data_IF_695573840543
#
_entry.id   IF_695573840543
#
_cell.length_a   1.000
_cell.length_b   1.000
_cell.length_c   1.000
_cell.angle_alpha   90.00
_cell.angle_beta   90.00
_cell.angle_gamma   90.00
#
_symmetry.space_group_name_H-M   'P 1'
#
loop_
_entity.id
_entity.type
_entity.pdbx_description
1 polymer ?
#
# COMPACT_ATOMS: atom_id res chain seq x y z
N UNK A 1 77.82 0.54 -7.99
CA UNK A 1 78.21 0.10 -9.48
C UNK A 1 77.12 0.49 -10.51
N UNK A 2 76.91 1.08 -11.43
CA UNK A 2 76.36 2.48 -12.21
C UNK A 2 75.24 1.77 -12.61
N UNK A 3 74.10 3.01 -13.33
CA UNK A 3 73.61 3.11 -14.61
C UNK A 3 73.12 5.16 -14.34
N UNK A 4 73.60 5.56 -15.09
CA UNK A 4 72.89 7.19 -15.52
C UNK A 4 71.70 6.72 -16.80
N UNK A 5 71.13 7.92 -17.22
CA UNK A 5 70.45 8.63 -17.95
C UNK A 5 70.10 9.93 -18.10
N UNK A 6 71.34 10.86 -18.93
CA UNK A 6 70.97 12.16 -18.69
C UNK A 6 70.46 13.06 -19.63
N UNK A 7 69.49 14.07 -19.30
CA UNK A 7 68.76 15.05 -20.05
C UNK A 7 69.80 16.21 -20.98
N UNK A 8 69.59 16.84 -21.98
CA UNK A 8 70.09 18.02 -22.00
C UNK A 8 69.27 19.06 -22.92
N UNK A 9 68.96 20.06 -22.93
CA UNK A 9 68.79 21.15 -23.89
C UNK A 9 69.25 21.61 -25.34
N UNK A 10 68.88 22.66 -25.91
CA UNK A 10 69.61 23.88 -25.93
C UNK A 10 68.46 24.67 -26.95
N UNK A 11 68.25 25.76 -26.86
CA UNK A 11 68.17 27.22 -27.43
C UNK A 11 67.93 27.37 -28.66
N UNK A 12 67.13 28.53 -29.04
CA UNK A 12 66.23 29.41 -30.01
C UNK A 12 67.64 30.43 -30.63
N UNK A 13 67.47 30.45 -32.45
CA UNK A 13 67.18 32.05 -32.53
C UNK A 13 66.62 31.89 -34.07
N UNK A 14 66.17 33.31 -34.51
CA UNK A 14 65.56 34.17 -35.45
C UNK A 14 66.35 33.65 -36.83
N UNK A 15 65.48 33.97 -38.14
CA UNK A 15 65.41 34.53 -39.20
C UNK A 15 64.51 35.00 -40.03
N UNK A 16 64.34 35.86 -40.80
CA UNK A 16 62.77 36.13 -41.75
C UNK A 16 63.65 36.06 -43.26
N UNK A 17 62.64 35.51 -44.25
CA UNK A 17 62.35 35.56 -45.46
C UNK A 17 61.24 35.66 -46.31
N UNK A 18 60.96 36.83 -47.29
CA UNK A 18 59.79 37.41 -47.68
C UNK A 18 60.12 37.03 -49.03
N UNK A 19 58.84 36.39 -49.68
CA UNK A 19 58.11 36.10 -51.13
C UNK A 19 59.11 35.62 -52.12
N UNK A 20 58.51 34.26 -52.78
CA UNK A 20 58.20 34.39 -54.62
C UNK A 20 56.98 33.27 -54.59
N UNK A 21 55.97 34.16 -55.59
CA UNK A 21 54.86 33.34 -55.54
C UNK A 21 55.12 32.44 -56.86
N UNK A 22 54.57 31.06 -56.55
CA UNK A 22 53.96 30.28 -57.90
C UNK A 22 52.70 29.42 -57.74
N UNK A 23 51.69 29.95 -58.94
CA UNK A 23 50.65 29.46 -58.80
C UNK A 23 51.00 28.62 -59.44
N UNK A 24 50.03 27.15 -58.84
CA UNK A 24 49.72 26.06 -59.47
C UNK A 24 48.17 25.87 -59.76
N UNK A 25 47.90 25.53 -61.23
CA UNK A 25 46.52 25.32 -61.44
C UNK A 25 45.76 24.29 -60.49
N UNK A 26 44.53 24.67 -60.32
CA UNK A 26 43.72 23.87 -59.50
C UNK A 26 43.36 22.55 -60.14
N UNK A 27 43.84 21.61 -60.10
CA UNK A 27 42.95 20.33 -60.82
C UNK A 27 41.85 20.13 -60.25
N UNK A 28 40.60 20.43 -61.57
CA UNK A 28 39.12 20.21 -61.48
C UNK A 28 38.72 18.55 -60.95
N UNK A 29 38.11 18.36 -59.74
CA UNK A 29 37.82 16.89 -59.53
C UNK A 29 36.28 17.32 -60.05
N UNK A 30 36.22 15.95 -61.06
CA UNK A 30 34.86 16.02 -61.28
C UNK A 30 33.76 15.38 -60.42
N UNK A 31 32.61 16.80 -60.31
CA UNK A 31 31.83 16.02 -59.53
C UNK A 31 30.41 15.74 -60.42
N UNK A 32 30.76 14.13 -60.36
CA UNK A 32 29.42 13.65 -60.70
C UNK A 32 28.96 12.37 -60.67
N UNK A 33 27.97 12.39 -59.22
CA UNK A 33 27.48 11.10 -58.89
C UNK A 33 26.62 12.21 -58.10
N UNK A 34 24.91 11.99 -58.75
CA UNK A 34 24.09 13.12 -57.72
C UNK A 34 23.24 12.04 -57.63
N UNK A 35 23.37 11.22 -56.28
CA UNK A 35 22.72 10.58 -54.86
C UNK A 35 21.80 11.28 -55.11
N UNK A 36 20.65 11.25 -55.33
CA UNK A 36 18.78 11.53 -54.94
C UNK A 36 18.31 10.68 -53.44
N UNK A 37 18.64 11.80 -52.27
CA UNK A 37 18.27 11.03 -51.36
C UNK A 37 16.93 11.91 -51.03
N UNK A 38 16.17 10.90 -51.48
CA UNK A 38 14.38 11.51 -51.07
C UNK A 38 14.40 11.13 -49.48
N UNK A 39 14.24 11.71 -48.59
CA UNK A 39 13.93 12.03 -47.83
C UNK A 39 12.96 10.46 -47.46
N UNK A 40 12.95 9.47 -46.39
CA UNK A 40 11.72 8.79 -46.03
C UNK A 40 10.80 9.49 -45.31
N UNK A 41 9.35 10.03 -46.39
CA UNK A 41 8.14 10.50 -45.72
C UNK A 41 7.44 8.83 -45.30
N UNK A 42 7.52 9.00 -44.17
CA UNK A 42 7.16 7.66 -43.31
C UNK A 42 5.73 7.96 -43.41
N UNK A 43 4.91 7.62 -43.70
CA UNK A 43 3.22 7.62 -43.65
C UNK A 43 3.03 8.04 -42.04
N UNK A 44 2.62 9.25 -41.68
CA UNK A 44 2.04 9.52 -40.15
C UNK A 44 1.92 8.33 -39.57
N UNK A 45 2.42 7.78 -38.38
CA UNK A 45 1.87 6.28 -37.58
C UNK A 45 0.13 7.02 -37.01
N UNK A 46 -0.55 5.80 -37.55
CA UNK A 46 -1.87 6.67 -36.92
C UNK A 46 -1.58 6.46 -35.66
N UNK A 47 -2.58 6.95 -34.75
CA UNK A 47 -2.38 6.28 -32.79
C UNK A 47 -3.03 5.00 -33.05
N UNK A 48 -2.44 4.80 -31.87
CA UNK A 48 -3.09 3.57 -30.62
C UNK A 48 -4.46 3.66 -30.27
N UNK A 49 -5.39 2.69 -30.57
CA UNK A 49 -6.63 2.38 -29.71
C UNK A 49 -6.65 1.53 -28.85
N UNK A 50 -7.73 1.92 -28.19
CA UNK A 50 -8.09 0.64 -27.41
C UNK A 50 -9.19 0.36 -28.02
N UNK A 51 -10.25 -0.41 -28.61
CA UNK A 51 -11.73 -0.23 -29.11
C UNK A 51 -12.44 -1.08 -28.08
N UNK A 52 -11.82 -2.12 -27.54
CA UNK A 52 -12.59 -2.79 -26.69
C UNK A 52 -12.27 -3.42 -25.33
N UNK A 53 -12.40 -3.56 -23.81
CA UNK A 53 -11.72 -4.43 -22.95
C UNK A 53 -12.68 -4.50 -22.20
N UNK A 54 -12.85 -5.66 -21.87
CA UNK A 54 -14.20 -6.46 -20.97
C UNK A 54 -13.93 -7.21 -20.50
N UNK A 55 -14.78 -7.89 -19.36
CA UNK A 55 -14.65 -9.27 -18.81
C UNK A 55 -16.19 -10.37 -19.61
N UNK A 56 -15.63 -11.63 -19.16
CA UNK A 56 -17.47 -12.17 -19.76
C UNK A 56 -18.49 -11.89 -18.43
N UNK A 57 -17.93 -11.92 -17.38
CA UNK A 57 -18.83 -11.44 -16.29
C UNK A 57 -19.45 -9.90 -15.62
N UNK A 58 -20.04 -9.01 -15.51
CA UNK A 58 -20.33 -8.18 -14.52
C UNK A 58 -20.33 -8.18 -13.18
N UNK A 59 -19.95 -9.38 -12.89
CA UNK A 59 -19.95 -9.82 -10.96
C UNK A 59 -19.18 -10.92 -11.06
N UNK A 60 -17.93 -11.22 -9.96
CA UNK A 60 -17.39 -12.46 -9.78
C UNK A 60 -17.12 -12.78 -8.32
N UNK A 61 -17.41 -13.96 -7.96
CA UNK A 61 -17.01 -14.63 -7.01
C UNK A 61 -15.48 -14.41 -6.34
N UNK A 62 -14.75 -13.66 -5.04
CA UNK A 62 -13.01 -14.14 -4.74
C UNK A 62 -13.02 -15.65 -4.98
N UNK A 63 -12.08 -16.45 -6.31
CA UNK A 63 -11.73 -17.34 -6.02
C UNK A 63 -12.34 -17.95 -7.54
N UNK A 64 -12.82 -17.25 -8.08
CA UNK A 64 -13.55 -18.00 -9.30
C UNK A 64 -11.91 -17.25 -10.33
N UNK A 65 -12.17 -17.94 -11.39
CA UNK A 65 -11.32 -17.55 -12.90
C UNK A 65 -12.07 -17.04 -13.72
N UNK A 66 -11.91 -15.40 -14.08
CA UNK A 66 -12.82 -14.53 -15.49
C UNK A 66 -11.81 -14.90 -16.73
N UNK A 67 -12.51 -14.63 -17.57
CA UNK A 67 -12.31 -14.20 -18.78
C UNK A 67 -11.82 -12.88 -19.45
N UNK A 68 -10.80 -12.37 -19.51
CA UNK A 68 -10.71 -10.94 -20.13
C UNK A 68 -10.47 -10.89 -21.21
N UNK A 69 -11.26 -9.86 -22.31
CA UNK A 69 -11.06 -10.08 -23.84
C UNK A 69 -10.68 -8.16 -23.95
N UNK A 70 -9.94 -8.27 -24.96
CA UNK A 70 -9.68 -6.83 -25.53
C UNK A 70 -9.31 -6.92 -27.11
N UNK A 71 -9.61 -5.70 -27.73
CA UNK A 71 -9.09 -5.31 -29.19
C UNK A 71 -8.74 -4.32 -29.20
N UNK A 72 -7.82 -4.19 -29.92
CA UNK A 72 -7.06 -2.75 -30.36
C UNK A 72 -6.13 -2.59 -31.48
N UNK A 73 -6.45 -1.22 -32.14
CA UNK A 73 -5.97 -1.23 -33.48
C UNK A 73 -4.57 -0.09 -32.97
N UNK A 74 -3.71 -0.45 -34.22
CA UNK A 74 -2.45 0.61 -34.54
C UNK A 74 -1.40 0.76 -33.36
N UNK A 75 -1.33 -0.41 -32.37
CA UNK A 75 -0.44 -0.68 -31.32
C UNK A 75 0.33 -1.44 -31.37
N UNK A 76 1.58 -1.90 -31.16
CA UNK A 76 2.65 -2.45 -31.12
C UNK A 76 3.00 -3.52 -30.03
N UNK A 77 2.54 -2.87 -29.33
CA UNK A 77 3.03 -3.45 -27.74
C UNK A 77 1.69 -3.37 -27.10
N UNK A 78 1.10 -4.51 -26.72
CA UNK A 78 -0.48 -4.06 -25.00
C UNK A 78 0.47 -4.52 -24.13
N UNK A 79 -0.24 -3.95 -23.20
CA UNK A 79 0.45 -4.10 -21.19
C UNK A 79 -1.09 -3.88 -21.00
N UNK A 80 -1.22 -4.90 -20.07
CA UNK A 80 -2.30 -5.39 -19.15
C UNK A 80 -1.71 -4.73 -17.61
N UNK A 81 -2.69 -4.16 -17.02
CA UNK A 81 -1.85 -3.94 -15.72
C UNK A 81 -3.17 -4.47 -14.63
N UNK A 82 -3.29 -5.03 -13.57
CA UNK A 82 -3.91 -5.45 -12.41
C UNK A 82 -3.41 -4.29 -11.60
N UNK A 83 -4.29 -3.96 -11.01
CA UNK A 83 -4.55 -2.72 -10.16
C UNK A 83 -5.04 -2.82 -8.77
N UNK A 84 -3.70 -2.59 -7.62
CA UNK A 84 -4.39 -2.96 -5.91
C UNK A 84 -4.24 -1.90 -5.45
N UNK A 85 -5.72 -1.89 -4.97
CA UNK A 85 -5.84 -0.39 -4.33
C UNK A 85 -5.71 0.74 -5.44
N UNK A 86 -5.94 0.92 -6.53
CA UNK A 86 -5.80 1.93 -7.57
C UNK A 86 -4.47 1.99 -7.63
N UNK A 87 -3.20 1.16 -7.60
CA UNK A 87 -1.67 1.39 -7.30
C UNK A 87 -1.34 -0.02 -8.64
N UNK A 88 -0.56 0.66 -9.91
CA UNK A 88 -0.26 -0.59 -10.45
C UNK A 88 0.61 -1.99 -9.89
N UNK A 89 -0.10 -3.06 -10.52
CA UNK A 89 0.58 -4.29 -9.36
C UNK A 89 1.02 -4.92 -10.48
N UNK A 90 0.71 -6.41 -10.77
CA UNK A 90 1.33 -7.22 -11.30
C UNK A 90 0.98 -6.47 -13.14
N UNK A 91 1.52 -7.05 -14.14
CA UNK A 91 1.45 -6.80 -15.65
C UNK A 91 1.79 -7.52 -16.50
N UNK A 92 0.86 -8.00 -17.38
CA UNK A 92 1.82 -8.89 -18.42
C UNK A 92 1.50 -8.11 -19.99
N UNK A 93 2.62 -8.41 -20.40
CA UNK A 93 2.82 -8.22 -22.12
C UNK A 93 1.89 -9.55 -22.69
N UNK A 94 0.99 -8.72 -23.28
CA UNK A 94 -0.50 -9.55 -24.18
C UNK A 94 -0.52 -9.55 -25.61
N UNK A 95 -1.16 -10.62 -26.14
CA UNK A 95 -1.19 -10.25 -28.00
C UNK A 95 -2.12 -8.68 -28.10
N UNK A 96 -2.12 -7.99 -29.20
CA UNK A 96 -2.69 -7.15 -29.15
C UNK A 96 -4.20 -7.17 -29.05
N UNK A 97 -4.49 -8.06 -29.97
CA UNK A 97 -5.94 -8.70 -29.50
C UNK A 97 -6.46 -9.95 -28.99
N UNK A 98 -7.14 -10.44 -28.08
CA UNK A 98 -6.92 -11.26 -27.85
C UNK A 98 -7.77 -11.60 -26.00
N UNK A 99 -7.61 -12.89 -25.54
CA UNK A 99 -8.22 -13.08 -23.98
C UNK A 99 -6.92 -13.69 -23.45
N UNK A 100 -7.45 -13.36 -22.02
CA UNK A 100 -6.70 -14.18 -20.63
C UNK A 100 -7.42 -14.20 -19.88
N UNK A 101 -7.33 -15.64 -19.51
CA UNK A 101 -7.89 -15.70 -18.19
C UNK A 101 -6.90 -15.36 -16.58
N UNK A 102 -7.58 -15.34 -16.20
CA UNK A 102 -7.56 -14.54 -14.41
C UNK A 102 -8.37 -15.30 -13.28
N UNK A 103 -6.96 -15.58 -12.62
CA UNK A 103 -7.82 -16.25 -11.62
C UNK A 103 -7.51 -14.95 -10.30
N UNK A 104 -8.84 -14.89 -9.77
CA UNK A 104 -9.43 -13.75 -8.83
C UNK A 104 -9.04 -14.86 -7.44
N UNK A 105 -8.21 -14.51 -6.23
CA UNK A 105 -7.56 -14.50 -4.93
C UNK A 105 -8.83 -14.60 -4.62
N UNK A 106 -9.05 -15.63 -3.60
CA UNK A 106 -9.75 -15.98 -2.68
C UNK A 106 -9.96 -15.13 -1.75
N UNK A 107 -8.77 -14.29 -1.58
CA UNK A 107 -8.70 -12.81 -0.32
C UNK A 107 -9.16 -11.77 -1.34
N UNK A 108 -9.59 -11.92 -2.35
CA UNK A 108 -9.42 -10.63 -2.92
C UNK A 108 -11.30 -10.38 -2.74
N UNK A 109 -11.72 -8.51 -1.92
CA UNK A 109 -12.68 -8.16 -1.87
C UNK A 109 -13.13 -6.83 -3.01
N UNK A 110 -14.27 -6.92 -2.42
CA UNK A 110 -14.84 -5.53 -3.10
C UNK A 110 -14.97 -5.32 -4.56
N UNK A 111 -13.51 -5.39 -5.53
CA UNK A 111 -13.48 -5.15 -6.78
C UNK A 111 -12.22 -6.05 -7.41
N UNK A 112 -12.46 -6.48 -8.65
CA UNK A 112 -10.77 -6.62 -9.34
C UNK A 112 -11.04 -5.26 -10.23
N UNK A 113 -9.56 -4.63 -10.39
CA UNK A 113 -9.32 -3.57 -10.84
C UNK A 113 -7.94 -3.71 -11.78
N UNK A 114 -8.94 -3.47 -13.64
CA UNK A 114 -7.21 -3.60 -14.73
C UNK A 114 -7.49 -2.54 -15.24
N UNK A 115 -6.05 -2.47 -16.15
CA UNK A 115 -6.20 -1.33 -17.06
C UNK A 115 -5.08 -1.73 -18.57
N UNK A 116 -5.45 -1.43 -19.39
CA UNK A 116 -4.88 -1.94 -20.68
C UNK A 116 -4.38 -0.76 -20.94
N UNK A 117 -2.88 -1.02 -22.00
CA UNK A 117 -2.45 0.33 -22.84
C UNK A 117 -1.71 -0.90 -23.72
N UNK A 118 -2.36 0.27 -24.79
CA UNK A 118 -1.97 -0.26 -26.15
C UNK A 118 -1.15 1.02 -26.90
N UNK A 119 0.32 0.55 -27.17
CA UNK A 119 0.86 1.50 -27.26
C UNK A 119 1.38 0.75 -28.43
N UNK A 120 2.22 2.44 -29.47
CA UNK A 120 2.58 2.22 -30.92
C UNK A 120 3.94 2.41 -31.08
N UNK A 121 4.94 2.42 -31.93
CA UNK A 121 6.23 2.24 -32.10
C UNK A 121 6.91 3.61 -32.21
N UNK A 122 6.32 4.96 -31.93
CA UNK A 122 6.30 5.49 -31.54
C UNK A 122 6.49 6.07 -30.36
N UNK A 123 5.73 5.48 -28.98
CA UNK A 123 5.88 5.30 -28.06
C UNK A 123 4.18 5.97 -27.66
N UNK A 124 3.03 6.90 -28.71
CA UNK A 124 1.91 6.75 -28.50
C UNK A 124 1.41 5.91 -27.89
N UNK A 125 0.20 6.19 -27.31
CA UNK A 125 -0.62 5.20 -26.41
C UNK A 125 -1.74 5.59 -25.80
N UNK A 126 -2.73 4.92 -26.05
CA UNK A 126 -3.85 4.89 -25.34
C UNK A 126 -4.33 3.66 -24.30
N UNK A 127 -5.18 3.98 -23.75
CA UNK A 127 -5.52 2.97 -22.43
C UNK A 127 -7.29 3.26 -21.63
N UNK A 128 -7.56 1.44 -21.43
CA UNK A 128 -8.94 1.68 -21.12
C UNK A 128 -8.59 0.95 -19.95
N UNK A 129 -9.98 1.56 -18.67
CA UNK A 129 -10.21 0.94 -17.50
C UNK A 129 -11.05 -0.14 -17.32
N UNK A 130 -10.71 -1.24 -16.64
CA UNK A 130 -12.10 -2.54 -16.15
C UNK A 130 -12.07 -2.56 -14.78
N UNK A 131 -13.04 -2.59 -14.37
CA UNK A 131 -13.37 -2.80 -12.80
C UNK A 131 -14.77 -3.80 -12.57
N UNK A 132 -14.49 -4.75 -11.97
CA UNK A 132 -15.22 -5.93 -11.77
C UNK A 132 -15.82 -5.89 -10.06
N UNK A 133 -16.71 -5.79 -10.04
CA UNK A 133 -17.59 -5.94 -8.05
C UNK A 133 -17.33 -7.54 -8.28
N UNK A 134 -16.76 -7.35 -6.49
CA UNK A 134 -16.67 -8.88 -6.24
C UNK A 134 -18.04 -8.77 -5.36
N UNK A 135 -18.40 -10.01 -5.33
CA UNK A 135 -19.43 -10.42 -4.48
C UNK A 135 -18.84 -10.07 -2.64
N UNK A 136 -19.26 -10.09 -2.18
CA UNK A 136 -19.11 -10.11 -0.24
C UNK A 136 -19.31 -11.15 -0.07
N UNK A 137 -18.36 -12.35 0.71
CA UNK A 137 -18.89 -13.41 1.21
C UNK A 137 -18.91 -13.85 3.05
N UNK A 138 -18.71 -12.09 3.27
CA UNK A 138 -18.63 -12.40 4.69
C UNK A 138 -19.75 -10.84 5.26
N UNK A 139 -19.95 -11.13 6.12
CA UNK A 139 -20.97 -10.15 6.60
C UNK A 139 -20.53 -9.07 8.09
N UNK A 140 -20.77 -8.19 8.22
CA UNK A 140 -20.54 -7.51 9.80
C UNK A 140 -21.08 -7.80 10.88
N UNK A 141 -20.52 -8.02 11.63
CA UNK A 141 -21.25 -8.71 13.01
C UNK A 141 -22.09 -7.26 13.70
N UNK A 142 -22.35 -6.25 13.09
CA UNK A 142 -23.15 -4.96 13.82
C UNK A 142 -24.10 -4.33 12.50
N UNK A 143 -24.73 -3.49 12.96
CA UNK A 143 -25.65 -2.63 12.11
C UNK A 143 -25.59 -1.25 12.35
N UNK A 144 -25.57 -0.46 11.59
CA UNK A 144 -25.32 0.09 10.18
C UNK A 144 -24.05 -1.14 10.24
N UNK A 145 -23.90 -1.70 8.95
CA UNK A 145 -22.50 -2.36 8.25
C UNK A 145 -22.05 -1.11 7.44
N UNK A 146 -20.35 -1.10 7.74
CA UNK A 146 -20.09 -0.44 6.14
C UNK A 146 -20.03 -0.76 5.13
N UNK A 147 -19.90 -0.14 4.15
CA UNK A 147 -20.07 -0.14 2.52
C UNK A 147 -19.04 -1.20 1.78
N UNK A 148 -18.23 -1.29 2.83
CA UNK A 148 -16.73 -2.52 2.35
C UNK A 148 -17.04 -3.62 3.13
N UNK A 149 -17.03 -4.13 1.94
CA UNK A 149 -16.98 -5.99 2.45
C UNK A 149 -15.56 -6.41 3.67
N UNK A 150 -16.00 -7.19 4.55
CA UNK A 150 -14.97 -6.98 5.69
C UNK A 150 -14.17 -8.20 5.13
N UNK A 151 -12.90 -8.11 5.61
CA UNK A 151 -11.40 -9.02 4.92
C UNK A 151 -11.41 -10.35 4.76
N UNK A 152 -12.35 -10.99 6.47
CA UNK A 152 -12.32 -12.09 6.87
C UNK A 152 -14.23 -12.04 7.67
N UNK A 153 -14.44 -13.36 8.02
CA UNK A 153 -15.59 -13.48 9.27
C UNK A 153 -14.87 -13.13 10.69
N UNK A 154 -16.25 -12.78 11.09
CA UNK A 154 -15.77 -12.32 12.44
C UNK A 154 -15.07 -12.89 13.27
N UNK A 155 -13.75 -12.61 13.89
CA UNK A 155 -12.69 -13.42 14.48
C UNK A 155 -13.68 -13.67 16.25
N UNK A 156 -14.38 -14.34 16.83
CA UNK A 156 -14.76 -14.29 17.93
C UNK A 156 -13.79 -14.83 19.00
N UNK A 157 -13.66 -14.37 20.38
CA UNK A 157 -12.50 -14.35 21.17
C UNK A 157 -13.19 -14.14 22.66
N UNK A 158 -12.77 -14.56 23.21
CA UNK A 158 -12.46 -13.98 24.82
C UNK A 158 -11.97 -12.85 24.84
N UNK A 159 -12.58 -11.80 25.56
CA UNK A 159 -11.91 -10.52 25.86
C UNK A 159 -12.33 -9.96 27.17
N UNK A 160 -10.87 -8.80 27.80
CA UNK A 160 -11.21 -8.67 28.91
C UNK A 160 -11.23 -6.85 28.59
N UNK A 161 -11.86 -6.16 29.55
CA UNK A 161 -11.86 -4.63 29.03
C UNK A 161 -11.65 -4.08 30.82
N UNK A 162 -10.86 -2.80 30.66
CA UNK A 162 -10.85 -2.60 31.88
C UNK A 162 -10.99 -0.52 31.26
N UNK A 163 -11.60 0.01 32.59
CA UNK A 163 -11.73 1.58 32.35
C UNK A 163 -10.99 1.76 33.43
N UNK A 164 -10.08 3.23 32.41
CA UNK A 164 -9.47 4.42 33.05
C UNK A 164 -9.86 5.52 33.22
N UNK A 165 -8.86 6.85 33.86
CA UNK A 165 -9.49 8.22 33.96
C UNK A 165 -9.72 8.53 32.61
N UNK A 166 -8.99 8.43 31.59
CA UNK A 166 -8.78 9.08 30.68
C UNK A 166 -8.52 7.58 29.02
N UNK A 167 -9.35 7.14 29.40
CA UNK A 167 -9.45 6.09 28.18
C UNK A 167 -9.70 4.25 28.40
N UNK A 168 -9.70 3.20 27.79
CA UNK A 168 -10.07 2.05 27.76
C UNK A 168 -8.89 1.23 27.25
N UNK A 169 -8.52 -0.39 28.16
CA UNK A 169 -7.59 -1.38 27.95
C UNK A 169 -8.77 -2.01 27.38
N UNK A 170 -8.31 -3.17 26.38
CA UNK A 170 -8.99 -4.00 25.39
C UNK A 170 -7.78 -5.20 25.44
N UNK A 171 -8.58 -6.34 26.18
CA UNK A 171 -7.59 -7.66 25.36
C UNK A 171 -8.57 -8.66 24.41
N UNK A 172 -7.92 -8.98 23.67
CA UNK A 172 -8.74 -10.10 22.40
C UNK A 172 -7.93 -10.99 22.66
N UNK A 173 -8.08 -12.13 23.12
CA UNK A 173 -7.75 -13.51 23.43
C UNK A 173 -7.14 -14.19 22.46
N UNK A 174 -7.74 -14.33 21.02
CA UNK A 174 -7.66 -14.59 19.64
C UNK A 174 -6.50 -14.47 18.92
N UNK A 175 -6.08 -13.03 19.62
CA UNK A 175 -5.03 -12.05 19.35
C UNK A 175 -3.54 -12.12 20.00
N UNK A 176 -3.47 -12.46 21.25
CA UNK A 176 -2.79 -12.27 22.04
C UNK A 176 -2.34 -10.77 22.34
N UNK A 177 -3.71 -9.84 22.14
CA UNK A 177 -3.29 -8.55 22.15
C UNK A 177 -4.07 -7.57 23.12
N UNK A 178 -3.82 -6.29 23.42
CA UNK A 178 -4.16 -5.21 24.16
C UNK A 178 -3.86 -4.47 23.85
N UNK A 179 -5.47 -3.82 23.32
CA UNK A 179 -5.76 -2.34 22.54
C UNK A 179 -5.90 -1.92 23.96
N UNK A 180 -5.17 -0.34 22.90
CA UNK A 180 -5.32 1.00 24.56
C UNK A 180 -6.36 2.01 23.57
N UNK A 181 -6.78 2.34 24.17
CA UNK A 181 -7.83 3.84 23.57
C UNK A 181 -7.84 5.13 24.54
N UNK A 182 -6.85 6.05 24.16
CA UNK A 182 -6.78 7.33 24.63
C UNK A 182 -8.26 8.17 24.17
N UNK A 183 -8.68 8.78 25.31
CA UNK A 183 -9.70 9.94 25.64
C UNK A 183 -9.23 11.30 25.33
N UNK A 184 -8.03 11.31 25.01
CA UNK A 184 -7.29 12.63 25.15
C UNK A 184 -6.77 13.05 23.70
N UNK A 185 -7.17 14.19 23.55
CA UNK A 185 -6.62 14.49 21.96
C UNK A 185 -5.49 15.40 21.76
N UNK A 186 -4.66 15.53 22.51
CA UNK A 186 -2.98 16.14 22.93
C UNK A 186 -2.03 15.75 21.90
N UNK A 187 -2.39 14.40 22.14
CA UNK A 187 -1.47 13.46 20.63
C UNK A 187 -2.55 12.69 19.39
N UNK A 188 -0.76 12.86 18.28
CA UNK A 188 -1.91 12.40 16.65
C UNK A 188 -2.30 10.57 16.99
N UNK A 189 -1.97 9.81 17.77
CA UNK A 189 -2.27 8.49 17.83
C UNK A 189 -3.37 8.40 18.99
N UNK A 190 -4.78 8.06 18.85
CA UNK A 190 -5.96 7.98 19.33
C UNK A 190 -5.90 6.71 20.05
N UNK A 191 -4.83 5.58 19.56
CA UNK A 191 -4.91 4.16 20.10
C UNK A 191 -3.71 3.56 20.12
N UNK A 192 -3.24 2.46 20.74
CA UNK A 192 -2.26 1.94 20.44
C UNK A 192 -2.45 0.42 20.71
N UNK A 193 -2.00 -0.49 20.33
CA UNK A 193 -1.30 -2.06 20.41
C UNK A 193 -0.57 -2.76 20.94
N UNK A 194 -0.29 -3.69 21.89
CA UNK A 194 0.53 -4.07 22.64
C UNK A 194 0.27 -5.62 22.66
N UNK A 195 1.55 -6.48 22.39
CA UNK A 195 1.05 -7.98 22.36
C UNK A 195 0.83 -8.38 23.85
N UNK A 196 -0.17 -9.10 24.72
CA UNK A 196 0.17 -10.01 26.27
C UNK A 196 1.29 -10.41 26.47
N UNK A 197 2.42 -10.08 26.93
CA UNK A 197 3.56 -10.29 27.72
C UNK A 197 3.39 -10.87 28.53
N UNK A 198 2.04 -10.79 29.60
CA UNK A 198 1.73 -11.10 30.94
C UNK A 198 1.67 -12.64 30.84
N UNK A 199 2.15 -13.43 31.40
CA UNK A 199 2.32 -14.87 31.45
C UNK A 199 1.84 -15.79 33.43
N UNK A 200 1.40 -16.75 33.30
CA UNK A 200 0.91 -17.24 34.29
C UNK A 200 2.23 -17.44 35.24
N UNK A 201 1.99 -16.63 36.79
CA UNK A 201 3.16 -16.84 37.22
C UNK A 201 4.07 -15.41 37.58
N UNK A 202 3.43 -15.05 36.32
CA UNK A 202 4.06 -13.29 36.81
C UNK A 202 3.84 -12.30 37.42
N UNK A 203 4.33 -11.58 38.00
CA UNK A 203 3.80 -10.63 38.73
C UNK A 203 2.37 -10.05 38.76
N UNK A 204 1.07 -10.17 39.60
CA UNK A 204 -0.42 -9.77 38.87
C UNK A 204 -0.17 -8.56 39.23
N UNK A 205 0.44 -7.68 40.29
CA UNK A 205 0.55 -6.60 40.64
C UNK A 205 1.84 -6.03 41.02
N UNK A 206 1.98 -4.69 41.42
CA UNK A 206 3.50 -4.02 41.66
C UNK A 206 2.84 -3.76 43.54
N UNK A 207 2.83 -4.28 44.15
CA UNK A 207 2.71 -4.02 45.66
C UNK A 207 3.44 -2.42 46.48
N UNK A 208 3.96 -1.75 45.53
CA UNK A 208 4.95 -0.60 45.79
C UNK A 208 4.16 0.35 45.17
N UNK A 209 3.31 0.06 44.41
CA UNK A 209 2.29 1.19 43.57
C UNK A 209 1.00 0.88 44.13
N UNK A 210 0.65 1.91 45.19
CA UNK A 210 -0.78 1.80 45.70
C UNK A 210 -1.45 2.82 45.45
N UNK A 211 -2.64 2.48 44.79
CA UNK A 211 -3.85 3.30 44.08
C UNK A 211 -4.57 4.41 45.00
N UNK A 212 -4.78 5.49 44.75
CA UNK A 212 -5.42 6.67 45.80
C UNK A 212 -6.63 5.64 45.49
N UNK A 213 -7.40 6.23 46.62
CA UNK A 213 -8.81 5.87 47.20
C UNK A 213 -10.10 5.86 46.21
N UNK A 214 -10.35 4.88 45.59
CA UNK A 214 -11.60 4.70 44.77
C UNK A 214 -11.31 4.59 43.21
N UNK A 215 -9.85 4.09 43.02
CA UNK A 215 -8.90 3.97 41.76
C UNK A 215 -8.24 2.34 42.27
N UNK A 216 -7.99 1.84 40.78
CA UNK A 216 -7.22 0.35 41.08
C UNK A 216 -5.81 0.42 40.34
N UNK A 217 -4.85 -0.62 40.97
CA UNK A 217 -4.01 -0.63 40.18
C UNK A 217 -4.11 -1.90 39.07
N UNK A 218 -4.03 -1.27 37.67
CA UNK A 218 -4.36 -2.76 36.78
C UNK A 218 -3.42 -3.83 36.60
N UNK A 219 -3.90 -5.31 37.04
CA UNK A 219 -3.38 -6.09 36.97
C UNK A 219 -3.50 -7.21 35.53
N UNK A 220 -2.11 -8.30 36.04
CA UNK A 220 -1.50 -9.30 34.89
C UNK A 220 -1.09 -8.18 33.41
N UNK A 221 -1.93 -8.75 31.78
CA UNK A 221 -1.34 -7.64 31.39
C UNK A 221 -1.84 -6.75 30.90
N UNK A 222 -3.05 -5.66 31.33
CA UNK A 222 -3.00 -4.66 31.23
C UNK A 222 -1.98 -3.93 32.56
N UNK A 223 -1.69 -4.98 33.47
CA UNK A 223 -0.65 -3.99 34.64
C UNK A 223 0.57 -4.25 33.84
N UNK A 224 0.95 -4.89 33.53
CA UNK A 224 2.42 -4.86 32.89
C UNK A 224 2.61 -3.86 31.85
N UNK A 225 1.62 -3.87 30.81
CA UNK A 225 1.69 -2.39 29.91
C UNK A 225 1.52 -1.20 31.15
N UNK A 226 0.90 -0.56 31.29
CA UNK A 226 0.32 0.46 32.60
C UNK A 226 1.91 1.04 33.13
N UNK A 227 2.59 -0.32 34.06
CA UNK A 227 3.83 -0.04 34.44
C UNK A 227 4.67 -0.09 33.88
N UNK A 228 5.27 -0.61 32.81
CA UNK A 228 6.27 -0.48 31.85
C UNK A 228 6.30 0.24 30.56
N UNK A 229 5.27 0.79 30.27
CA UNK A 229 5.08 1.93 29.06
C UNK A 229 4.39 3.19 30.05
N UNK A 230 5.29 4.11 30.48
CA UNK A 230 5.15 5.07 31.37
C UNK A 230 4.09 6.31 30.60
N UNK A 231 4.54 6.30 29.49
CA UNK A 231 3.40 7.21 28.40
C UNK A 231 2.44 6.54 28.19
N UNK A 232 1.81 5.38 28.29
CA UNK A 232 0.56 4.60 28.12
C UNK A 232 -0.12 5.15 29.70
N UNK A 233 0.74 5.02 30.63
CA UNK A 233 0.12 5.34 32.16
C UNK A 233 0.03 6.60 32.41
N UNK A 234 0.47 7.76 31.57
CA UNK A 234 0.93 9.07 32.10
C UNK A 234 -0.55 9.83 30.97
N UNK A 235 -0.83 8.81 29.80
CA UNK A 235 -2.13 9.01 28.90
C UNK A 235 -3.60 8.35 29.81
N UNK A 236 -3.69 7.52 30.18
CA UNK A 236 -4.22 6.85 30.71
C UNK A 236 -4.78 7.12 32.08
N UNK A 237 -3.75 7.51 32.79
CA UNK A 237 -3.87 7.72 34.29
C UNK A 237 -4.73 6.44 34.67
N UNK A 238 -5.57 6.44 36.63
CA UNK A 238 -5.38 5.01 36.86
C UNK A 238 -6.80 4.32 36.46
N UNK A 239 -7.05 3.13 36.73
CA UNK A 239 -7.87 2.22 36.07
C UNK A 239 -9.24 2.58 37.58
N UNK A 240 -10.25 3.13 36.75
CA UNK A 240 -11.20 3.40 37.75
C UNK A 240 -12.30 2.31 38.12
N UNK A 241 -12.63 1.10 37.81
CA UNK A 241 -13.10 -0.25 38.09
C UNK A 241 -12.33 -1.33 37.70
N UNK A 242 -12.15 -2.34 38.61
CA UNK A 242 -11.71 -3.77 37.99
C UNK A 242 -12.04 -4.08 36.87
N UNK A 243 -11.12 -4.72 35.89
CA UNK A 243 -11.07 -5.74 35.15
C UNK A 243 -12.41 -6.45 34.70
N UNK A 244 -12.86 -6.31 33.71
CA UNK A 244 -14.36 -6.88 33.39
C UNK A 244 -14.13 -8.56 32.16
N UNK A 245 -14.87 -9.51 32.25
CA UNK A 245 -14.00 -10.33 31.47
C UNK A 245 -15.22 -10.62 30.31
N UNK A 246 -15.47 -11.12 29.34
CA UNK A 246 -16.05 -11.27 28.77
C UNK A 246 -16.04 -11.77 26.72
N UNK A 247 -16.98 -11.98 25.64
CA UNK A 247 -16.87 -12.11 24.80
C UNK A 247 -16.85 -11.47 23.89
N UNK A 248 -15.89 -10.81 22.68
CA UNK A 248 -15.91 -10.12 21.70
C UNK A 248 -15.77 -10.70 20.28
N UNK A 249 -15.85 -9.84 19.34
CA UNK A 249 -15.90 -9.75 17.82
C UNK A 249 -14.99 -9.22 16.96
N UNK A 250 -13.60 -9.26 16.57
CA UNK A 250 -12.97 -8.23 15.70
C UNK A 250 -13.01 -8.88 14.13
N UNK A 251 -13.40 -7.80 13.62
CA UNK A 251 -13.12 -7.44 11.95
C UNK A 251 -12.95 -6.30 11.58
N UNK A 252 -12.00 -6.31 10.37
CA UNK A 252 -11.28 -5.36 9.76
C UNK A 252 -12.06 -5.17 8.03
N UNK A 253 -12.08 -3.90 7.83
CA UNK A 253 -12.28 -3.54 6.46
C UNK A 253 -11.04 -4.24 5.74
N UNK A 254 -11.58 -4.38 4.28
CA UNK A 254 -10.81 -4.94 3.16
C UNK A 254 -10.15 -3.91 2.31
N UNK A 255 -9.63 -2.67 2.92
CA UNK A 255 -8.80 -1.63 1.82
C UNK A 255 -7.53 -1.94 2.00
N UNK A 256 -6.94 -1.94 0.57
CA UNK A 256 -5.79 -1.88 0.53
C UNK A 256 -4.72 -1.75 1.33
N UNK A 257 -4.96 -0.46 2.03
CA UNK A 257 -4.03 -0.07 2.82
C UNK A 257 -5.38 0.96 4.14
N UNK A 258 -4.74 1.15 4.89
CA UNK A 258 -5.73 2.24 5.80
C UNK A 258 -6.93 1.23 6.10
N UNK A 259 -6.87 0.46 6.92
CA UNK A 259 -8.16 -0.67 7.59
C UNK A 259 -7.89 0.04 8.84
N UNK A 260 -9.87 -0.25 9.06
CA UNK A 260 -10.44 0.05 10.11
C UNK A 260 -10.57 -1.15 10.66
N UNK A 261 -10.45 -0.96 12.30
CA UNK A 261 -10.86 -2.21 13.25
C UNK A 261 -11.96 -1.88 14.10
N UNK A 262 -13.00 -3.16 14.07
CA UNK A 262 -13.88 -2.94 14.87
C UNK A 262 -14.21 -3.99 15.74
N UNK A 263 -14.18 -4.18 17.09
CA UNK A 263 -14.46 -4.93 18.06
C UNK A 263 -15.66 -4.45 18.69
N UNK A 264 -16.29 -5.81 18.95
CA UNK A 264 -17.61 -5.66 19.62
C UNK A 264 -17.10 -5.03 21.29
N UNK A 265 -17.72 -4.20 21.84
CA UNK A 265 -17.27 -3.84 23.14
C UNK A 265 -18.10 -5.24 24.40
N UNK A 266 -18.06 -5.27 25.45
CA UNK A 266 -18.59 -5.52 26.87
C UNK A 266 -20.14 -5.23 26.59
N UNK A 267 -20.28 -3.74 26.58
CA UNK A 267 -21.92 -2.98 27.05
C UNK A 267 -22.48 -3.43 24.83
N UNK A 268 -22.32 -4.33 24.20
CA UNK A 268 -22.79 -4.73 23.12
C UNK A 268 -22.66 -3.15 21.81
N UNK A 269 -21.86 -1.96 22.86
CA UNK A 269 -21.29 -1.39 21.60
C UNK A 269 -20.20 -1.85 20.69
N UNK A 270 -19.85 -0.58 19.86
CA UNK A 270 -19.02 -1.34 18.91
C UNK A 270 -17.20 -0.19 18.81
N UNK A 271 -16.05 -0.95 19.54
CA UNK A 271 -15.05 -0.08 19.31
C UNK A 271 -14.34 0.07 17.91
N UNK A 272 -14.85 0.97 17.18
CA UNK A 272 -13.81 1.52 15.98
C UNK A 272 -12.94 2.15 15.65
N UNK A 273 -12.12 1.91 15.36
CA UNK A 273 -10.42 2.00 15.57
C UNK A 273 -9.89 2.74 13.90
N UNK A 274 -10.12 4.24 13.48
CA UNK A 274 -9.84 4.35 12.77
C UNK A 274 -8.21 3.82 12.44
N UNK A 275 -7.82 4.26 11.07
CA UNK A 275 -6.55 3.14 10.69
C UNK A 275 -5.15 3.97 11.19
N UNK A 276 -4.03 3.20 10.79
CA UNK A 276 -2.64 3.90 11.39
C UNK A 276 -2.70 4.66 12.80
N UNK A 277 -2.82 4.14 13.99
CA UNK A 277 -3.51 4.81 15.79
C UNK A 277 -3.71 6.22 15.24
N UNK A 278 -4.81 6.76 14.13
CA UNK A 278 -4.82 7.63 13.98
C UNK A 278 -5.77 8.47 15.15
N UNK A 279 -7.15 7.28 15.54
CA UNK A 279 -8.21 7.74 16.44
C UNK A 279 -9.15 6.57 16.51
N UNK A 280 -10.05 6.69 17.56
CA UNK A 280 -10.96 5.87 17.60
C UNK A 280 -12.64 6.22 18.06
N UNK A 281 -13.61 5.51 17.84
CA UNK A 281 -15.03 5.84 18.09
C UNK A 281 -15.64 5.19 18.65
N UNK A 282 -16.70 4.74 19.76
CA UNK A 282 -17.54 4.26 20.32
C UNK A 282 -19.23 4.06 19.10
N UNK A 283 -19.14 2.95 18.41
CA UNK A 283 -20.43 3.20 17.55
C UNK A 283 -21.42 2.27 18.50
N UNK A 284 -22.79 2.75 18.50
CA UNK A 284 -23.83 2.27 18.76
C UNK A 284 -24.79 1.90 18.18
N UNK A 285 -25.07 0.31 17.75
CA UNK A 285 -25.19 -0.57 16.64
C UNK A 285 -27.30 -0.56 17.20
N UNK A 286 -27.49 -0.23 16.02
CA UNK A 286 -29.07 -0.88 15.32
C UNK A 286 -29.34 -2.14 16.47
N UNK A 287 -30.40 -2.23 17.44
CA UNK A 287 -30.86 -3.56 18.28
C UNK A 287 -31.48 -4.63 16.88
N UNK A 288 -30.60 -5.81 16.66
CA UNK A 288 -31.06 -6.41 15.85
C UNK A 288 -31.99 -7.32 16.41
N UNK A 289 -33.12 -6.60 15.39
CA UNK A 289 -34.61 -7.41 15.52
C UNK A 289 -34.73 -8.46 15.31
#
# INVERSE_FOLDING_TARGET
>A
MFKRIGILLVSFLLATAVFSGIVWAETAVPQDESYLYLPLVSKPAQPPQVLSFTANVPIADPGETITLSWETSHATTVTLYHLVGGVFGSFWTVPENGEMAYAISSSSRNYETFALFATAADNSFDSAGLTIPLTCPFFWFFSPAPDTCPQEAALLSASAEQQFEHGVMIWVGAEDRIYVLFDDTEWTDGWAAFSDEWQEGDPVDDPSIIPPPGFYQPQRGFGLVWREQLTIRDRLGWAVAPESGGDTAVQRTSYYKYNHTYLKALDDNVWHLFPEHSDWEKLVPDSLN
#
